data_IF_604868297184
#
_entry.id   IF_604868297184
#
_cell.length_a   1.000
_cell.length_b   1.000
_cell.length_c   1.000
_cell.angle_alpha   90.00
_cell.angle_beta   90.00
_cell.angle_gamma   90.00
#
_symmetry.space_group_name_H-M   'P 1'
#
loop_
_entity.id
_entity.type
_entity.pdbx_description
1 polymer ?
#
# COMPACT_ATOMS: atom_id res chain seq x y z
N UNK A 1 -16.26 7.10 12.81
CA UNK A 1 -15.83 6.24 12.64
C UNK A 1 -14.91 5.30 11.94
N UNK A 2 -14.34 4.76 12.62
CA UNK A 2 -13.22 4.17 12.83
C UNK A 2 -13.17 3.31 10.99
N UNK A 3 -13.24 3.81 9.61
CA UNK A 3 -12.85 2.84 8.93
C UNK A 3 -11.14 1.97 8.89
N UNK A 4 -11.21 0.95 8.34
CA UNK A 4 -10.44 -0.19 8.56
C UNK A 4 -10.55 -0.54 7.13
N UNK A 5 -9.09 -0.81 6.87
CA UNK A 5 -8.27 -0.70 5.61
C UNK A 5 -7.62 -2.14 5.29
N UNK A 6 -7.79 -3.05 4.70
CA UNK A 6 -6.59 -4.03 5.09
C UNK A 6 -5.89 -4.26 3.92
N UNK A 7 -4.41 -4.07 4.72
CA UNK A 7 -3.10 -3.38 4.36
C UNK A 7 -2.13 -4.39 4.01
N UNK A 8 -1.72 -4.52 2.98
CA UNK A 8 -0.26 -5.56 2.71
C UNK A 8 0.72 -5.43 3.00
N UNK A 9 0.72 -4.11 2.33
CA UNK A 9 2.51 -3.73 2.92
C UNK A 9 2.49 -1.89 3.53
N UNK A 10 3.09 -1.59 4.11
CA UNK A 10 3.63 0.00 4.29
C UNK A 10 5.44 0.34 3.92
N UNK A 11 5.90 0.98 2.87
CA UNK A 11 7.09 1.19 2.52
C UNK A 11 7.72 2.10 2.32
N UNK A 12 8.63 2.87 2.86
CA UNK A 12 9.41 4.09 2.40
C UNK A 12 10.56 3.82 0.64
N UNK A 13 10.36 4.14 -0.45
CA UNK A 13 10.98 3.96 -1.14
C UNK A 13 11.20 5.86 -2.26
N UNK A 14 11.21 5.49 -3.36
CA UNK A 14 11.39 6.45 -4.60
C UNK A 14 10.51 5.80 -5.39
N UNK A 15 9.25 7.01 -5.88
CA UNK A 15 8.40 6.43 -7.29
C UNK A 15 8.97 6.16 -8.49
N UNK A 16 8.65 4.69 -9.42
CA UNK A 16 9.39 4.34 -9.92
C UNK A 16 8.91 4.42 -11.26
N UNK A 17 7.67 5.76 -11.72
CA UNK A 17 6.89 5.47 -12.65
C UNK A 17 6.37 6.90 -13.31
N UNK A 18 5.99 7.02 -14.48
CA UNK A 18 5.10 8.79 -14.57
C UNK A 18 5.75 10.05 -14.22
N UNK A 19 5.17 10.95 -14.17
CA UNK A 19 5.33 12.12 -14.21
C UNK A 19 6.35 12.40 -12.44
N UNK A 20 6.32 11.41 -11.34
CA UNK A 20 6.87 11.75 -10.40
C UNK A 20 8.13 10.52 -9.85
N UNK A 21 8.56 10.06 -10.95
CA UNK A 21 10.00 9.39 -11.07
C UNK A 21 10.97 9.85 -10.65
N UNK A 22 11.57 8.73 -9.06
CA UNK A 22 12.40 10.09 -8.44
C UNK A 22 12.03 10.47 -7.13
N UNK A 23 10.44 10.68 -6.62
CA UNK A 23 10.25 11.39 -5.38
C UNK A 23 10.26 10.45 -4.48
N UNK A 24 10.71 11.21 -2.96
CA UNK A 24 10.66 10.04 -1.92
C UNK A 24 9.41 9.53 -1.77
N UNK A 25 9.08 8.81 -1.49
CA UNK A 25 7.58 8.53 -1.52
C UNK A 25 7.01 7.48 -0.58
N UNK A 26 6.23 7.54 0.48
CA UNK A 26 6.00 6.38 0.99
C UNK A 26 4.59 5.61 0.65
N UNK A 27 4.51 4.53 0.07
CA UNK A 27 3.70 3.58 -0.65
C UNK A 27 2.67 2.47 0.57
N UNK A 28 1.36 2.94 0.07
CA UNK A 28 0.22 2.05 0.95
C UNK A 28 -0.02 1.24 0.31
N UNK A 29 0.59 0.10 -0.23
CA UNK A 29 -0.29 -1.09 -0.97
C UNK A 29 -1.81 -1.96 -0.22
N UNK A 30 -2.49 -1.69 -0.35
CA UNK A 30 -4.02 -2.40 0.04
C UNK A 30 -4.11 -3.79 -0.59
N UNK A 31 -4.54 -4.56 0.14
CA UNK A 31 -4.74 -6.00 -0.27
C UNK A 31 -6.49 -6.34 -1.04
N UNK A 32 -6.15 -7.13 -1.88
CA UNK A 32 -7.34 -7.45 -2.93
C UNK A 32 -7.61 -6.86 -3.99
N UNK A 33 -7.71 -7.60 -5.26
CA UNK A 33 -8.32 -7.43 -6.39
C UNK A 33 -9.23 -8.10 -6.80
N UNK A 34 -10.35 -7.48 -7.53
CA UNK A 34 -11.43 -8.59 -8.33
C UNK A 34 -10.49 -9.06 -9.45
N UNK A 35 -9.62 -8.17 -10.11
CA UNK A 35 -9.04 -8.83 -11.64
C UNK A 35 -8.24 -9.65 -11.15
N UNK A 36 -8.28 -10.83 -12.60
CA UNK A 36 -7.24 -11.87 -12.12
C UNK A 36 -6.47 -11.68 -13.65
N UNK A 37 -5.32 -10.55 -13.98
CA UNK A 37 -4.73 -10.18 -14.86
C UNK A 37 -3.42 -11.36 -14.56
N UNK A 38 -2.81 -12.50 -15.90
CA UNK A 38 -2.06 -13.19 -16.34
C UNK A 38 -0.44 -12.69 -16.11
N UNK A 39 -0.69 -10.62 -16.58
CA UNK A 39 0.23 -10.49 -16.58
C UNK A 39 0.56 -9.53 -14.81
N UNK A 40 0.14 -10.06 -14.10
CA UNK A 40 0.27 -8.91 -13.00
C UNK A 40 1.45 -9.62 -11.93
N UNK A 41 2.60 -8.47 -12.08
CA UNK A 41 3.50 -8.33 -11.32
C UNK A 41 3.61 -9.41 -9.36
N UNK A 42 1.90 -8.71 -9.07
CA UNK A 42 1.94 -8.28 -7.23
C UNK A 42 0.88 -9.15 -6.38
N UNK A 43 0.59 -10.43 -7.76
CA UNK A 43 -0.26 -11.15 -7.14
C UNK A 43 -0.35 -11.51 -5.78
N UNK A 44 0.59 -11.55 -5.15
CA UNK A 44 1.07 -12.37 -3.72
C UNK A 44 -0.25 -10.79 -3.04
N UNK A 45 -0.67 -9.89 -3.62
CA UNK A 45 -1.28 -8.26 -2.93
C UNK A 45 -2.95 -9.10 -2.57
N UNK A 46 -3.30 -10.20 -3.53
CA UNK A 46 -4.46 -10.62 -3.51
C UNK A 46 -5.21 -11.03 -2.50
N UNK A 47 -4.59 -11.64 -1.51
CA UNK A 47 -4.72 -12.44 -0.10
C UNK A 47 -3.82 -11.46 0.71
N UNK A 48 -4.93 -11.46 1.92
CA UNK A 48 -4.14 -10.92 3.31
C UNK A 48 -5.33 -10.49 4.08
N UNK A 49 -4.92 -10.61 5.43
CA UNK A 49 -5.77 -10.36 6.53
C UNK A 49 -4.99 -9.19 7.40
N UNK A 50 -5.09 -7.88 7.34
CA UNK A 50 -4.22 -7.56 7.92
C UNK A 50 -5.02 -5.85 8.12
N UNK A 51 -6.22 -5.89 8.48
CA UNK A 51 -7.15 -4.67 9.09
C UNK A 51 -6.67 -3.79 10.42
N UNK A 52 -6.26 -2.66 9.51
CA UNK A 52 -5.60 -1.60 9.79
C UNK A 52 -6.56 -0.22 10.13
N UNK A 53 -6.81 0.36 11.14
CA UNK A 53 -7.32 1.79 11.32
C UNK A 53 -6.93 3.32 10.81
N UNK A 54 -7.39 3.68 10.00
CA UNK A 54 -6.66 5.11 9.54
C UNK A 54 -5.42 5.66 10.05
N UNK A 55 -5.88 5.73 11.59
CA UNK A 55 -4.92 6.39 12.69
C UNK A 55 -3.68 5.68 12.49
N UNK A 56 -3.87 4.21 12.77
CA UNK A 56 -2.56 3.52 12.57
C UNK A 56 -1.92 3.27 11.59
N UNK A 57 -2.30 3.53 10.52
CA UNK A 57 -2.16 3.82 8.87
C UNK A 57 -1.03 4.90 8.78
N UNK A 58 -1.87 6.22 9.15
CA UNK A 58 -1.26 7.64 9.53
C UNK A 58 0.23 7.41 10.77
N UNK A 59 -0.10 6.75 11.82
CA UNK A 59 1.16 6.47 12.50
C UNK A 59 2.40 6.18 12.01
N UNK A 60 2.34 5.14 10.72
CA UNK A 60 3.13 4.36 10.49
C UNK A 60 3.77 5.19 9.19
N UNK A 61 3.15 5.64 8.76
CA UNK A 61 3.42 6.57 7.81
C UNK A 61 4.45 7.82 8.42
N UNK A 62 4.21 8.15 9.10
CA UNK A 62 4.58 9.01 9.90
C UNK A 62 6.33 8.78 10.52
N UNK A 63 6.77 7.20 10.30
CA UNK A 63 8.16 6.89 11.03
C UNK A 63 8.95 7.38 9.87
N UNK A 64 9.05 7.91 8.65
CA UNK A 64 9.12 8.11 7.61
C UNK A 64 9.71 9.95 7.48
N UNK A 65 9.42 10.55 8.61
CA UNK A 65 9.30 12.24 8.82
C UNK A 65 9.76 12.04 9.70
#
# INVERSE_FOLDING_TARGET
>A
MNTELNINEIFYSLQGEAREVGLPTVFVRLTGCPLRCSYCDTEYAFKGNNLLSIDVILTEIKKYN
#
